data_IF_879541288938
#
_entry.id   IF_879541288938
#
_cell.length_a   1.000
_cell.length_b   1.000
_cell.length_c   1.000
_cell.angle_alpha   90.00
_cell.angle_beta   90.00
_cell.angle_gamma   90.00
#
_symmetry.space_group_name_H-M   'P 1'
#
loop_
_entity.id
_entity.type
_entity.pdbx_description
1 polymer ?
#
# COMPACT_ATOMS: atom_id res chain seq x y z
N UNK A 1 40.32 13.11 8.82
CA UNK A 1 41.11 12.00 7.65
C UNK A 1 40.35 10.42 7.99
N UNK A 2 40.67 10.11 8.87
CA UNK A 2 40.57 9.20 9.92
C UNK A 2 39.02 8.78 10.57
N UNK A 3 38.29 10.09 10.54
CA UNK A 3 37.29 9.62 11.19
C UNK A 3 36.41 9.86 9.67
N UNK A 4 36.49 10.60 8.63
CA UNK A 4 35.73 10.52 7.40
C UNK A 4 35.81 8.84 6.77
N UNK A 5 36.43 8.61 6.74
CA UNK A 5 37.00 7.22 6.08
C UNK A 5 36.09 6.46 7.09
N UNK A 6 36.35 6.21 8.73
CA UNK A 6 35.72 5.38 9.35
C UNK A 6 33.98 5.63 9.06
N UNK A 7 33.62 7.16 9.44
CA UNK A 7 32.52 7.27 8.58
C UNK A 7 31.59 7.00 7.78
N UNK A 8 32.42 7.04 6.49
CA UNK A 8 32.29 6.24 5.55
C UNK A 8 31.76 4.87 5.01
N UNK A 9 32.96 4.28 5.84
CA UNK A 9 32.73 2.52 6.34
C UNK A 9 31.79 2.10 7.21
N UNK A 10 31.08 2.83 7.92
CA UNK A 10 29.98 2.99 8.88
C UNK A 10 28.61 2.23 7.80
N UNK A 11 28.83 3.84 6.68
CA UNK A 11 28.27 4.15 5.68
C UNK A 11 27.32 2.85 5.14
N UNK A 12 28.55 2.67 4.61
CA UNK A 12 28.86 1.49 3.50
C UNK A 12 28.48 0.09 4.38
N UNK A 13 28.54 -0.37 5.46
CA UNK A 13 28.12 -1.41 6.09
C UNK A 13 26.51 -1.52 6.35
N UNK A 14 26.27 -0.35 6.70
CA UNK A 14 24.65 -0.13 6.95
C UNK A 14 23.64 -0.25 5.45
N UNK A 15 24.40 -0.25 4.30
CA UNK A 15 23.58 0.20 2.92
C UNK A 15 23.65 -1.06 3.10
N UNK A 16 24.74 -2.15 3.27
CA UNK A 16 25.07 -3.27 2.93
C UNK A 16 24.08 -4.31 3.72
N UNK A 17 24.23 -4.02 4.77
CA UNK A 17 22.85 -5.02 5.31
C UNK A 17 21.87 -4.52 5.31
N UNK A 18 21.44 -3.49 5.03
CA UNK A 18 19.79 -2.95 4.75
C UNK A 18 19.71 -3.88 3.26
N UNK A 19 20.77 -3.72 2.60
CA UNK A 19 20.49 -3.88 1.15
C UNK A 19 20.24 -5.70 1.34
N UNK A 20 20.85 -6.52 1.69
CA UNK A 20 20.66 -7.74 2.52
C UNK A 20 19.52 -8.12 3.20
N UNK A 21 18.87 -7.37 3.94
CA UNK A 21 17.80 -7.25 4.30
C UNK A 21 16.38 -7.48 3.51
N UNK A 22 16.85 -6.41 2.63
CA UNK A 22 15.52 -6.37 1.58
C UNK A 22 15.49 -7.49 0.92
N UNK A 23 16.69 -8.14 0.51
CA UNK A 23 16.68 -9.17 -0.44
C UNK A 23 16.16 -10.46 0.06
N UNK A 24 16.17 -10.17 1.45
CA UNK A 24 16.07 -11.48 2.34
C UNK A 24 14.15 -11.22 2.20
N UNK A 25 13.85 -9.88 2.74
CA UNK A 25 12.08 -10.09 2.59
C UNK A 25 11.34 -10.12 0.94
N UNK A 26 12.11 -9.94 0.33
CA UNK A 26 11.89 -10.30 -1.38
C UNK A 26 12.09 -12.01 -1.55
N UNK A 27 12.99 -12.11 -1.01
CA UNK A 27 12.95 -14.00 -1.63
C UNK A 27 11.89 -14.59 -0.12
N UNK A 28 11.22 -14.48 1.02
CA UNK A 28 10.56 -14.88 1.74
C UNK A 28 9.37 -14.29 1.09
N UNK A 29 8.80 -13.49 0.46
CA UNK A 29 7.55 -13.44 0.18
C UNK A 29 7.37 -13.98 -1.24
N UNK A 30 8.55 -13.36 -2.48
CA UNK A 30 8.35 -14.80 -3.79
C UNK A 30 7.82 -16.31 -3.23
N UNK A 31 8.70 -16.37 -2.34
CA UNK A 31 8.72 -18.25 -2.04
C UNK A 31 7.49 -18.33 -1.00
N UNK A 32 6.39 -17.69 -1.03
CA UNK A 32 5.48 -17.18 0.11
C UNK A 32 4.32 -17.82 -0.95
N UNK A 33 3.00 -17.83 0.31
CA UNK A 33 1.77 -18.34 -0.63
C UNK A 33 1.07 -16.84 -1.10
N UNK A 34 0.72 -17.27 -2.53
CA UNK A 34 0.08 -16.55 -3.70
C UNK A 34 -1.26 -16.76 -3.12
N UNK A 35 -2.05 -15.43 -3.00
CA UNK A 35 -3.76 -15.22 -3.13
C UNK A 35 -4.27 -14.87 -3.53
N UNK A 36 -3.92 -14.30 -4.68
CA UNK A 36 -4.80 -14.26 -5.73
C UNK A 36 -6.13 -12.87 -4.93
N UNK A 37 -6.07 -12.36 -4.13
CA UNK A 37 -6.97 -11.41 -3.61
C UNK A 37 -6.37 -10.07 -4.19
N UNK A 38 -7.86 -9.61 -4.27
CA UNK A 38 -7.84 -8.09 -4.89
C UNK A 38 -7.69 -6.82 -3.77
N UNK A 39 -6.87 -5.70 -4.19
CA UNK A 39 -6.41 -5.07 -3.41
C UNK A 39 -6.60 -3.39 -4.14
N UNK A 40 -7.71 -2.56 -3.32
CA UNK A 40 -7.76 -1.52 -4.10
C UNK A 40 -6.82 -0.30 -3.02
N UNK A 41 -6.04 0.32 -3.47
CA UNK A 41 -4.95 1.07 -3.06
C UNK A 41 -5.82 2.92 -3.45
N UNK A 42 -6.06 3.43 -2.25
CA UNK A 42 -6.70 4.43 -2.57
C UNK A 42 -6.47 5.88 -1.72
N UNK A 43 -7.25 7.07 -2.02
CA UNK A 43 -7.03 8.73 -1.62
C UNK A 43 -8.45 9.38 -1.55
N UNK A 44 -8.68 9.56 -0.95
CA UNK A 44 -10.37 10.25 -1.26
C UNK A 44 -9.54 12.15 -1.12
N UNK A 45 -10.08 13.08 -2.11
CA UNK A 45 -9.32 14.18 -2.00
C UNK A 45 -10.43 15.51 -1.88
N UNK A 46 -10.23 16.56 -1.16
CA UNK A 46 -10.87 17.34 -0.90
C UNK A 46 -11.91 17.89 -1.93
N UNK A 47 -11.75 17.37 -3.23
CA UNK A 47 -12.99 17.99 -3.57
C UNK A 47 -13.74 16.94 -3.86
N UNK A 48 -13.93 15.93 -2.95
CA UNK A 48 -15.00 14.49 -3.34
C UNK A 48 -14.62 13.60 -4.47
N UNK A 49 -13.25 13.69 -5.20
CA UNK A 49 -12.65 12.20 -5.99
C UNK A 49 -12.13 11.48 -5.63
N UNK A 50 -11.67 10.54 -5.70
CA UNK A 50 -11.37 9.54 -5.67
C UNK A 50 -9.65 9.14 -6.59
N UNK A 51 -8.87 9.07 -5.41
CA UNK A 51 -7.71 9.61 -6.81
C UNK A 51 -6.90 7.61 -6.07
N UNK A 52 -6.49 6.75 -7.09
CA UNK A 52 -6.01 5.66 -7.23
C UNK A 52 -4.91 5.79 -8.26
N UNK A 53 -3.40 4.87 -7.94
CA UNK A 53 -2.65 4.27 -8.84
C UNK A 53 -3.17 3.32 -10.19
N UNK A 54 -2.30 4.32 -10.92
CA UNK A 54 -2.31 3.65 -12.39
C UNK A 54 -1.62 2.45 -12.47
N UNK A 55 -2.15 1.39 -13.29
CA UNK A 55 -0.92 0.05 -13.56
C UNK A 55 0.44 -0.11 -13.29
N UNK A 56 0.94 0.99 -14.24
CA UNK A 56 2.19 1.15 -13.85
C UNK A 56 2.79 1.94 -13.44
N UNK A 57 2.24 2.46 -12.07
CA UNK A 57 3.07 2.85 -11.20
C UNK A 57 3.62 1.62 -9.97
N UNK A 58 4.32 1.86 -8.62
CA UNK A 58 5.29 0.57 -7.87
C UNK A 58 4.40 0.24 -7.32
N UNK A 59 2.77 1.13 -6.82
CA UNK A 59 2.15 0.21 -6.04
C UNK A 59 1.67 -1.23 -6.31
N UNK A 60 1.07 -0.73 -7.56
CA UNK A 60 0.66 -2.21 -8.62
C UNK A 60 1.50 -2.95 -8.56
N UNK A 61 2.75 -3.29 -8.62
CA UNK A 61 3.65 -4.01 -8.48
C UNK A 61 4.12 -4.76 -7.43
N UNK A 62 3.89 -3.90 -6.00
CA UNK A 62 4.08 -4.72 -5.00
C UNK A 62 3.25 -5.43 -4.54
N UNK A 63 1.89 -5.38 -4.53
CA UNK A 63 0.62 -6.08 -4.52
C UNK A 63 0.80 -7.23 -5.35
N UNK A 64 1.42 -7.47 -6.79
CA UNK A 64 1.37 -8.26 -7.45
C UNK A 64 2.69 -9.35 -6.62
N UNK A 65 3.89 -8.67 -6.41
CA UNK A 65 5.27 -9.24 -5.18
C UNK A 65 4.23 -10.05 -4.12
N UNK A 66 3.13 -9.25 -3.91
CA UNK A 66 3.18 -10.00 -2.79
C UNK A 66 2.17 -11.24 -2.75
N UNK A 67 1.75 -11.44 -3.92
CA UNK A 67 0.60 -12.12 -4.19
C UNK A 67 -0.52 -11.96 -4.31
N UNK A 68 -1.17 -10.61 -4.47
CA UNK A 68 -2.52 -10.24 -5.01
C UNK A 68 -2.31 -9.72 -6.06
N UNK A 69 -3.70 -9.07 -6.37
CA UNK A 69 -4.17 -8.48 -7.64
C UNK A 69 -4.13 -6.70 -6.96
N UNK A 70 -3.89 -6.44 -8.03
CA UNK A 70 -4.15 -4.74 -8.03
C UNK A 70 -6.00 -4.78 -8.60
N UNK A 71 -6.71 -3.87 -8.18
CA UNK A 71 -8.38 -4.18 -8.72
C UNK A 71 -7.90 -3.34 -9.93
N UNK A 72 -7.51 -2.02 -10.28
CA UNK A 72 -7.64 -1.68 -11.21
C UNK A 72 -6.28 -1.78 -12.57
N UNK A 73 -5.94 -3.68 -12.61
CA UNK A 73 -4.80 -3.57 -12.94
C UNK A 73 -4.80 -3.16 -14.45
N UNK A 74 -6.01 -2.88 -15.27
CA UNK A 74 -5.90 -2.21 -16.86
C UNK A 74 -5.75 -0.84 -16.91
N UNK A 75 -5.88 -0.41 -15.65
CA UNK A 75 -6.31 1.33 -15.42
C UNK A 75 -4.76 1.92 -15.90
N UNK A 76 -4.63 2.62 -17.17
CA UNK A 76 -3.79 3.31 -17.99
C UNK A 76 -4.21 4.85 -17.82
N UNK A 77 -3.56 5.37 -18.00
CA UNK A 77 -3.62 6.93 -18.50
C UNK A 77 -3.03 7.21 -19.68
N UNK A 78 -3.55 6.98 -20.82
CA UNK A 78 -2.67 7.23 -22.44
C UNK A 78 -1.86 8.52 -22.39
N UNK A 79 -0.29 8.89 -21.76
CA UNK A 79 0.05 9.68 -22.14
C UNK A 79 0.11 10.76 -21.34
N UNK A 80 0.04 10.75 -19.76
CA UNK A 80 0.37 11.47 -18.61
C UNK A 80 1.75 11.39 -18.10
N UNK A 81 1.95 10.14 -18.45
CA UNK A 81 2.99 9.75 -17.48
C UNK A 81 3.38 10.01 -15.65
N UNK A 82 1.80 10.33 -15.30
CA UNK A 82 1.62 10.39 -13.86
C UNK A 82 1.47 8.70 -13.52
N UNK A 83 1.85 8.79 -12.13
CA UNK A 83 1.43 7.54 -11.60
C UNK A 83 0.00 7.00 -10.77
N UNK A 84 -0.93 8.62 -10.67
CA UNK A 84 -2.14 8.54 -10.06
C UNK A 84 -3.02 8.98 -11.13
N UNK A 85 -4.09 8.71 -11.02
CA UNK A 85 -5.53 8.74 -11.98
C UNK A 85 -6.71 9.45 -10.63
N UNK A 86 -7.25 10.11 -10.63
CA UNK A 86 -8.47 10.87 -10.29
C UNK A 86 -9.46 10.24 -10.74
N UNK A 87 -10.42 9.96 -10.19
CA UNK A 87 -11.77 9.22 -10.80
C UNK A 87 -13.30 9.71 -9.83
N UNK A 88 -14.43 9.37 -10.50
CA UNK A 88 -16.26 9.93 -9.58
C UNK A 88 -15.85 8.31 -9.08
N UNK A 89 -16.49 8.97 -7.66
CA UNK A 89 -16.85 7.93 -6.58
C UNK A 89 -17.68 6.98 -7.06
N UNK A 90 -18.84 7.06 -8.05
CA UNK A 90 -19.77 6.00 -8.84
C UNK A 90 -18.55 4.74 -9.42
N UNK A 91 -17.94 5.74 -10.00
CA UNK A 91 -16.70 5.12 -11.33
C UNK A 91 -15.39 3.79 -10.24
N UNK A 92 -15.35 4.57 -9.20
CA UNK A 92 -14.47 3.90 -8.02
C UNK A 92 -15.61 2.47 -7.35
N UNK A 93 -16.80 3.03 -7.03
CA UNK A 93 -17.72 1.99 -6.32
C UNK A 93 -17.71 0.87 -7.48
N UNK A 94 -18.07 1.24 -8.75
CA UNK A 94 -18.15 0.52 -9.52
C UNK A 94 -17.34 -1.03 -9.72
N UNK A 95 -15.68 0.00 -9.51
CA UNK A 95 -14.40 -0.68 -9.88
C UNK A 95 -14.25 -1.56 -8.93
N UNK A 96 -14.00 -1.44 -7.66
CA UNK A 96 -13.57 -1.86 -6.35
C UNK A 96 -14.65 -2.05 -5.15
N UNK A 97 -15.72 -1.78 -5.54
CA UNK A 97 -16.82 -2.43 -4.27
C UNK A 97 -16.66 -3.93 -4.21
N UNK A 98 -16.29 -5.02 -5.11
CA UNK A 98 -15.79 -6.68 -4.50
C UNK A 98 -14.17 -6.71 -4.47
N UNK A 99 -13.57 -5.39 -4.24
CA UNK A 99 -12.31 -5.60 -4.02
C UNK A 99 -12.10 -6.29 -2.15
N UNK A 100 -11.07 -7.64 -2.19
CA UNK A 100 -11.10 -8.23 -1.01
C UNK A 100 -10.78 -7.56 0.14
N UNK A 101 -9.75 -6.60 -0.11
CA UNK A 101 -8.72 -5.64 0.67
C UNK A 101 -8.94 -4.01 0.19
N UNK A 102 -9.03 -3.74 1.36
CA UNK A 102 -9.08 -1.82 0.53
C UNK A 102 -8.11 -1.38 1.41
N UNK A 103 -6.93 -0.21 1.29
CA UNK A 103 -5.52 0.25 1.34
C UNK A 103 -6.25 1.58 1.12
N UNK A 104 -6.27 2.38 2.44
CA UNK A 104 -6.36 3.78 2.60
C UNK A 104 -4.94 4.43 2.25
N UNK A 105 -4.95 5.53 1.46
CA UNK A 105 -3.23 6.19 1.52
C UNK A 105 -3.74 7.52 2.62
N UNK A 106 -3.08 7.62 3.72
CA UNK A 106 -3.25 8.45 4.65
C UNK A 106 -2.14 9.59 4.89
N UNK A 107 -1.04 9.19 3.88
CA UNK A 107 -0.28 9.62 3.77
C UNK A 107 -0.11 11.42 3.34
N UNK A 108 -1.20 11.77 2.60
CA UNK A 108 -1.29 13.22 2.02
C UNK A 108 -2.20 13.89 3.02
N UNK A 109 -3.13 13.48 4.02
CA UNK A 109 -3.86 14.35 4.41
C UNK A 109 -3.84 14.11 5.61
N UNK A 110 -2.91 13.29 6.80
CA UNK A 110 -2.63 13.40 7.89
C UNK A 110 -4.04 11.97 8.46
N UNK A 111 -4.27 11.29 7.87
CA UNK A 111 -4.93 9.81 7.64
C UNK A 111 -6.39 10.00 8.58
N UNK A 112 -6.63 8.62 8.49
CA UNK A 112 -7.84 8.28 9.22
C UNK A 112 -7.29 7.23 10.54
N UNK A 113 -8.24 6.86 11.43
CA UNK A 113 -7.85 5.83 12.44
C UNK A 113 -9.06 4.95 12.71
N UNK A 114 -10.21 5.35 11.55
CA UNK A 114 -11.41 4.00 12.33
C UNK A 114 -12.05 4.15 10.73
N UNK A 115 -12.51 3.00 10.59
CA UNK A 115 -13.59 2.91 10.03
C UNK A 115 -14.40 3.76 9.43
N UNK A 116 -15.03 4.56 10.37
CA UNK A 116 -16.10 5.55 10.74
C UNK A 116 -15.53 7.16 9.70
N UNK A 117 -14.89 7.37 10.41
CA UNK A 117 -13.85 8.34 9.59
C UNK A 117 -14.22 8.18 8.16
N UNK A 118 -13.36 7.17 8.01
CA UNK A 118 -13.49 6.90 6.50
C UNK A 118 -14.65 6.96 6.14
N UNK A 119 -15.89 6.57 6.11
CA UNK A 119 -16.94 5.98 5.65
C UNK A 119 -17.49 7.91 5.69
N UNK A 120 -17.29 8.87 6.69
CA UNK A 120 -17.42 9.96 6.41
C UNK A 120 -16.85 11.12 5.51
N UNK A 121 -15.37 10.31 5.40
CA UNK A 121 -15.08 11.23 4.11
C UNK A 121 -15.85 10.71 2.41
N UNK A 122 -15.93 9.62 2.54
CA UNK A 122 -16.68 8.67 1.20
C UNK A 122 -17.68 7.71 1.77
N UNK A 123 -18.87 8.32 2.14
CA UNK A 123 -20.04 7.54 2.62
C UNK A 123 -20.76 6.22 1.86
N UNK A 124 -20.34 5.90 0.28
CA UNK A 124 -20.61 4.38 -0.39
C UNK A 124 -19.74 4.11 -0.38
N UNK A 125 -18.77 4.20 0.47
CA UNK A 125 -17.93 3.05 1.32
C UNK A 125 -17.99 1.75 1.91
N UNK A 126 -19.34 2.24 2.98
CA UNK A 126 -19.79 1.55 3.77
C UNK A 126 -20.19 0.17 3.09
N UNK A 127 -20.74 0.16 1.82
CA UNK A 127 -21.46 -0.81 0.60
C UNK A 127 -20.45 -1.54 0.19
N UNK A 128 -18.98 -2.03 0.92
CA UNK A 128 -17.96 -2.22 -0.08
C UNK A 128 -17.55 -3.45 1.06
N UNK A 129 -17.57 -4.57 0.30
CA UNK A 129 -17.69 -5.61 0.55
C UNK A 129 -16.31 -5.67 1.73
N UNK A 130 -15.07 -5.09 1.63
CA UNK A 130 -14.01 -5.41 2.48
C UNK A 130 -14.04 -4.49 3.63
N UNK A 131 -15.27 -3.39 3.75
CA UNK A 131 -15.89 -2.74 4.89
C UNK A 131 -16.79 -3.52 5.30
N UNK A 132 -17.49 -4.24 4.86
CA UNK A 132 -18.38 -5.47 5.59
C UNK A 132 -17.62 -6.42 6.18
N UNK A 133 -16.46 -6.60 5.89
CA UNK A 133 -15.90 -7.76 5.99
C UNK A 133 -14.70 -7.47 7.10
N UNK A 134 -14.41 -6.07 7.19
CA UNK A 134 -13.80 -5.75 8.05
C UNK A 134 -11.79 -5.78 7.85
N UNK A 135 -11.86 -5.71 6.45
CA UNK A 135 -10.46 -5.95 5.25
C UNK A 135 -10.05 -4.54 5.10
N UNK A 136 -10.08 -3.12 6.06
CA UNK A 136 -9.64 -1.91 5.55
C UNK A 136 -8.38 -1.94 6.33
N UNK A 137 -7.78 -1.18 5.80
CA UNK A 137 -6.30 -0.89 6.40
C UNK A 137 -6.09 0.57 5.49
N UNK A 138 -5.12 1.26 6.34
CA UNK A 138 -4.46 2.54 6.28
C UNK A 138 -3.14 2.56 6.36
N UNK A 139 -2.30 3.06 5.64
CA UNK A 139 -0.89 3.68 5.81
C UNK A 139 -0.53 4.33 6.98
N UNK A 140 0.40 4.25 7.15
CA UNK A 140 1.07 5.53 8.13
C UNK A 140 1.58 6.61 7.54
N UNK A 141 1.78 7.69 8.00
CA UNK A 141 2.20 8.79 7.66
C UNK A 141 3.78 8.84 6.90
N UNK A 142 4.44 8.00 7.88
CA UNK A 142 5.99 7.77 7.51
C UNK A 142 6.68 6.94 5.89
N UNK A 143 5.51 6.40 5.86
CA UNK A 143 5.86 5.31 4.64
C UNK A 143 6.90 6.03 3.80
N UNK A 144 6.07 6.75 3.28
CA UNK A 144 6.65 7.53 2.08
C UNK A 144 8.72 8.26 2.32
N UNK A 145 8.77 8.30 3.44
CA UNK A 145 10.08 9.04 4.02
C UNK A 145 10.94 8.29 4.53
N UNK A 146 11.23 6.97 4.30
CA UNK A 146 12.45 6.11 4.35
C UNK A 146 12.64 5.16 2.78
N UNK A 147 13.83 5.33 2.94
CA UNK A 147 14.36 4.99 1.44
C UNK A 147 13.75 3.35 1.35
N UNK A 148 14.18 2.88 2.67
CA UNK A 148 14.32 1.46 2.84
C UNK A 148 12.30 0.64 2.84
N UNK A 149 11.81 1.57 2.93
CA UNK A 149 10.49 1.37 3.09
C UNK A 149 9.52 0.59 2.27
N UNK A 150 9.91 0.55 1.00
CA UNK A 150 9.53 -0.39 0.30
C UNK A 150 9.53 -2.53 0.21
N UNK A 151 10.47 -2.49 0.96
CA UNK A 151 10.35 -3.91 1.47
C UNK A 151 9.90 -4.36 2.60
N UNK A 152 9.74 -3.12 3.78
CA UNK A 152 9.02 -3.59 4.74
C UNK A 152 6.99 -3.17 4.01
N UNK A 153 6.80 -2.46 3.23
CA UNK A 153 5.43 -2.39 3.04
C UNK A 153 5.07 -3.51 2.27
N UNK A 154 6.24 -4.29 1.02
CA UNK A 154 5.81 -5.69 0.60
C UNK A 154 5.82 -6.23 1.62
N UNK A 155 6.27 -6.77 2.62
CA UNK A 155 6.32 -7.19 3.65
C UNK A 155 4.66 -7.26 4.20
N UNK A 156 4.43 -6.26 4.67
CA UNK A 156 2.90 -5.90 5.41
C UNK A 156 1.75 -6.54 4.10
N UNK A 157 2.14 -5.90 2.92
CA UNK A 157 0.84 -6.58 1.90
C UNK A 157 0.98 -7.97 1.75
N UNK A 158 1.62 -8.76 2.18
CA UNK A 158 2.13 -10.59 2.28
C UNK A 158 1.00 -10.65 3.29
N UNK A 159 1.43 -10.49 4.43
CA UNK A 159 0.83 -10.34 5.86
C UNK A 159 -0.80 -10.06 5.59
N UNK A 160 -1.36 -8.69 5.13
CA UNK A 160 -1.98 -8.93 4.88
C UNK A 160 -3.24 -9.61 4.01
N UNK A 161 -2.73 -10.10 2.60
CA UNK A 161 -2.88 -10.69 1.79
C UNK A 161 -3.35 -12.44 2.18
N UNK A 162 -2.10 -12.63 3.38
CA UNK A 162 -2.04 -14.14 4.05
C UNK A 162 -3.02 -14.26 5.50
N UNK A 163 -3.52 -13.03 5.94
CA UNK A 163 -4.43 -13.52 7.16
C UNK A 163 -2.97 -13.28 8.17
N UNK A 164 -2.43 -13.17 7.98
CA UNK A 164 -1.02 -13.63 8.97
C UNK A 164 -1.15 -12.42 9.85
N UNK A 165 -0.47 -12.89 11.48
CA UNK A 165 -0.49 -11.83 12.00
C UNK A 165 -0.12 -10.39 11.42
N UNK A 166 -1.41 -9.67 12.14
CA UNK A 166 -1.43 -8.01 11.51
C UNK A 166 -0.60 -7.49 13.08
N UNK A 167 -0.42 -7.98 14.12
CA UNK A 167 0.89 -7.16 14.45
C UNK A 167 1.68 -6.65 14.38
N UNK A 168 2.71 -7.31 13.35
CA UNK A 168 3.78 -7.07 12.98
C UNK A 168 3.85 -6.13 11.78
N UNK A 169 2.64 -5.72 11.71
CA UNK A 169 2.78 -4.27 10.38
C UNK A 169 3.59 -3.30 10.87
N UNK A 170 3.99 -2.97 9.80
CA UNK A 170 5.20 -1.56 9.96
C UNK A 170 4.58 -0.41 9.49
N UNK A 171 4.06 -0.25 8.38
CA UNK A 171 3.35 0.73 7.66
C UNK A 171 2.03 1.02 7.01
N UNK A 172 1.52 -0.13 7.15
CA UNK A 172 0.03 -0.41 7.43
C UNK A 172 -1.15 -0.94 9.10
N UNK A 173 -2.01 -0.74 9.06
CA UNK A 173 -2.82 -0.57 10.36
C UNK A 173 -3.78 -1.04 9.81
N UNK A 174 -5.01 -1.89 10.85
CA UNK A 174 -6.37 -2.42 10.18
C UNK A 174 -7.12 -1.28 11.12
N UNK A 175 -7.82 -0.52 9.85
CA UNK A 175 -8.96 0.40 10.96
C UNK A 175 -9.75 -0.26 11.25
N UNK A 176 -10.53 -0.09 12.54
CA UNK A 176 -11.45 -0.54 13.48
C UNK A 176 -12.65 -0.07 13.47
#
# INVERSE_FOLDING_TARGET
RQNEEKEKQEQEAKAEEAFAEQTEILEEVESGEKTGKTIAFFYVTSNGLIQVRQSTDYIPKLIELAGGRYIFENLEDSGSGRSTLNMQVEDFYAGAKDADILIYNSSIDGGVTTVDELIGKCNILKDFKAVQEGQVYCTTNDMYQQSMAIGYLLQDMHTVLTDDDTAKLRYLFLLQ
#
